data_IF_880891218471
#
_entry.id   IF_880891218471
#
_cell.length_a   1.000
_cell.length_b   1.000
_cell.length_c   1.000
_cell.angle_alpha   90.00
_cell.angle_beta   90.00
_cell.angle_gamma   90.00
#
_symmetry.space_group_name_H-M   'P 1'
#
loop_
_entity.id
_entity.type
_entity.pdbx_description
1 polymer ?
#
# COMPACT_ATOMS: atom_id res chain seq x y z
N UNK A 1 -2.92 9.03 -10.67
CA UNK A 1 -4.27 8.62 -11.05
C UNK A 1 -4.36 7.94 -12.16
N UNK A 2 -4.71 6.82 -11.94
CA UNK A 2 -4.71 6.14 -13.57
C UNK A 2 -6.17 6.66 -14.22
N UNK A 3 -5.63 7.36 -15.49
CA UNK A 3 -7.18 7.56 -15.74
C UNK A 3 -7.28 6.45 -16.76
N UNK A 4 -8.17 6.15 -16.41
CA UNK A 4 -8.75 4.52 -17.41
C UNK A 4 -9.97 6.01 -17.95
N UNK A 5 -9.52 6.09 -19.45
CA UNK A 5 -10.50 6.79 -20.66
C UNK A 5 -10.86 5.35 -21.40
N UNK A 6 -11.87 5.46 -20.96
CA UNK A 6 -12.74 4.28 -21.57
C UNK A 6 -14.40 5.04 -21.90
N UNK A 7 -14.43 5.64 -23.60
CA UNK A 7 -15.33 5.39 -24.28
C UNK A 7 -16.26 4.14 -23.69
N UNK A 8 -17.53 4.32 -23.20
CA UNK A 8 -18.11 3.32 -23.21
C UNK A 8 -19.06 2.91 -24.36
N UNK A 9 -18.07 2.24 -25.35
CA UNK A 9 -18.87 1.56 -26.52
C UNK A 9 -17.56 1.00 -27.16
N UNK A 10 -16.89 -0.51 -26.45
CA UNK A 10 -16.69 -1.38 -27.05
C UNK A 10 -16.00 -2.41 -25.81
N UNK A 11 -16.46 -3.91 -26.21
CA UNK A 11 -16.70 -4.99 -24.99
C UNK A 11 -15.01 -5.45 -25.08
N UNK A 12 -14.35 -4.35 -25.46
CA UNK A 12 -12.66 -4.72 -25.65
C UNK A 12 -11.99 -4.28 -23.98
N UNK A 13 -11.67 -4.74 -23.17
CA UNK A 13 -10.53 -4.33 -22.35
C UNK A 13 -9.14 -4.00 -23.00
N UNK A 14 -8.86 -2.65 -23.19
CA UNK A 14 -7.17 -2.29 -23.26
C UNK A 14 -6.74 -1.57 -22.08
N UNK A 15 -5.35 -1.99 -22.02
CA UNK A 15 -4.21 -2.30 -20.97
C UNK A 15 -4.19 -0.28 -21.66
N UNK A 16 -3.66 0.69 -20.75
CA UNK A 16 -3.66 2.00 -21.37
C UNK A 16 -2.03 2.08 -22.07
N UNK A 17 -1.48 2.78 -22.92
CA UNK A 17 -0.15 2.55 -23.54
C UNK A 17 0.48 3.54 -22.26
N UNK A 18 0.15 4.03 -21.39
CA UNK A 18 0.76 4.83 -20.42
C UNK A 18 0.73 4.26 -19.20
N UNK A 19 0.26 3.04 -19.24
CA UNK A 19 0.67 1.88 -17.74
C UNK A 19 1.77 0.86 -18.19
N UNK A 20 2.54 1.01 -19.39
CA UNK A 20 3.64 -0.05 -19.62
C UNK A 20 4.66 1.01 -19.84
N UNK A 21 4.93 2.10 -19.16
CA UNK A 21 6.46 3.59 -18.94
C UNK A 21 7.15 2.69 -17.70
N UNK A 22 6.18 2.39 -16.79
CA UNK A 22 6.72 2.74 -15.08
C UNK A 22 6.75 1.14 -15.18
N UNK A 23 7.58 0.55 -14.04
CA UNK A 23 7.58 -0.76 -13.28
C UNK A 23 5.92 -0.44 -12.13
N UNK A 24 5.49 -1.90 -11.78
CA UNK A 24 4.47 -1.69 -11.05
C UNK A 24 4.10 -3.16 -10.35
N UNK A 25 4.02 -2.81 -8.94
CA UNK A 25 3.32 -4.32 -8.18
C UNK A 25 1.70 -4.31 -8.26
N UNK A 26 1.33 -5.35 -8.14
CA UNK A 26 0.13 -5.74 -8.02
C UNK A 26 0.47 -6.82 -6.89
N UNK A 27 -1.03 -6.91 -6.01
CA UNK A 27 -1.51 -7.99 -4.83
C UNK A 27 -3.08 -8.43 -5.11
N UNK A 28 -2.77 -9.89 -5.39
CA UNK A 28 -4.31 -10.09 -5.40
C UNK A 28 -4.88 -11.17 -4.01
N UNK A 29 -5.60 -10.93 -3.30
CA UNK A 29 -6.07 -11.99 -2.56
C UNK A 29 -7.46 -12.41 -3.11
N UNK A 30 -7.71 -13.67 -2.66
CA UNK A 30 -8.25 -14.59 -2.55
C UNK A 30 -9.50 -14.46 -1.43
N UNK A 31 -10.29 -13.89 -1.42
CA UNK A 31 -10.93 -14.07 0.30
C UNK A 31 -12.58 -14.67 0.13
N UNK A 32 -12.42 -14.96 1.35
CA UNK A 32 -14.24 -15.26 1.79
C UNK A 32 -14.78 -14.13 1.97
N UNK A 33 -16.44 -14.07 1.77
CA UNK A 33 -17.42 -12.87 2.13
C UNK A 33 -17.08 -12.76 3.56
N UNK A 34 -16.77 -13.60 4.49
CA UNK A 34 -16.36 -12.90 5.83
C UNK A 34 -15.36 -11.94 6.18
N UNK A 35 -14.29 -11.79 4.97
CA UNK A 35 -13.47 -10.65 5.30
C UNK A 35 -14.16 -9.49 4.30
N UNK A 36 -15.40 -9.22 4.09
CA UNK A 36 -15.54 -8.15 3.17
C UNK A 36 -15.52 -6.62 3.86
N UNK A 37 -15.84 -7.02 5.46
CA UNK A 37 -16.18 -6.13 6.35
C UNK A 37 -14.44 -5.73 7.08
N UNK A 38 -13.81 -6.61 7.30
CA UNK A 38 -12.06 -5.86 7.37
C UNK A 38 -11.84 -5.00 5.78
N UNK A 39 -12.06 -5.83 4.71
CA UNK A 39 -11.69 -4.73 3.80
C UNK A 39 -12.17 -3.62 3.39
N UNK A 40 -13.09 -3.18 3.60
CA UNK A 40 -14.24 -2.12 3.82
C UNK A 40 -14.07 -1.07 4.88
N UNK A 41 -13.43 -1.68 6.32
CA UNK A 41 -12.94 -0.44 7.15
C UNK A 41 -11.71 -0.04 6.83
N UNK A 42 -10.70 -1.19 5.53
CA UNK A 42 -9.35 -0.50 5.55
C UNK A 42 -9.72 0.55 4.32
N UNK A 43 -10.27 0.37 3.75
CA UNK A 43 -10.58 0.64 2.11
C UNK A 43 -11.65 2.54 2.73
N UNK A 44 -12.24 2.05 3.45
CA UNK A 44 -12.91 3.45 4.70
C UNK A 44 -12.06 4.67 4.94
N UNK A 45 -10.84 3.52 5.89
CA UNK A 45 -9.80 4.46 6.46
C UNK A 45 -8.64 4.77 5.48
N UNK A 46 -8.31 4.14 4.70
CA UNK A 46 -7.92 4.22 3.19
C UNK A 46 -8.34 5.46 2.76
N UNK A 47 -9.71 5.93 3.03
CA UNK A 47 -10.27 7.09 2.04
C UNK A 47 -10.75 6.63 0.55
N UNK A 48 -10.90 4.91 0.24
CA UNK A 48 -10.51 4.81 -1.36
C UNK A 48 -12.13 5.57 -1.62
N UNK A 49 -11.53 6.39 -3.22
CA UNK A 49 -13.04 6.57 -3.41
C UNK A 49 -13.34 5.89 -4.88
N UNK A 50 -14.60 4.98 -4.47
CA UNK A 50 -15.21 4.84 -5.82
C UNK A 50 -15.23 5.53 -6.84
N UNK A 51 -14.82 4.95 -8.37
CA UNK A 51 -15.52 5.93 -9.55
C UNK A 51 -17.16 4.96 -10.50
N UNK A 52 -17.03 3.70 -9.88
CA UNK A 52 -18.00 2.20 -10.11
C UNK A 52 -18.47 1.66 -8.94
N UNK A 53 -19.75 1.13 -8.75
CA UNK A 53 -19.65 0.34 -7.67
C UNK A 53 -21.14 -0.58 -7.86
N UNK A 54 -21.15 -1.69 -7.53
CA UNK A 54 -22.29 -2.65 -7.49
C UNK A 54 -22.11 -3.64 -6.29
N UNK A 55 -22.76 -2.83 -5.16
CA UNK A 55 -22.81 -3.31 -3.61
C UNK A 55 -24.39 -4.31 -3.63
N UNK A 56 -24.22 -5.20 -3.63
CA UNK A 56 -25.56 -6.40 -3.30
C UNK A 56 -25.97 -6.18 -1.79
N UNK A 57 -27.18 -6.31 -1.99
CA UNK A 57 -28.03 -6.23 -0.81
C UNK A 57 -27.43 -6.93 0.41
N UNK A 58 -27.19 -8.43 0.32
CA UNK A 58 -26.56 -9.37 1.20
C UNK A 58 -25.16 -8.87 1.83
N UNK A 59 -24.44 -7.82 0.59
CA UNK A 59 -22.84 -8.03 1.31
C UNK A 59 -22.82 -5.81 2.07
N UNK A 60 -24.03 -5.63 2.09
CA UNK A 60 -24.48 -4.28 2.92
C UNK A 60 -24.66 -4.75 3.91
N UNK A 61 -25.45 -5.79 4.15
CA UNK A 61 -26.06 -6.55 5.56
C UNK A 61 -24.44 -7.08 6.49
N UNK A 62 -23.71 -7.61 5.56
CA UNK A 62 -22.50 -8.32 5.65
C UNK A 62 -21.65 -7.62 6.48
N UNK A 63 -21.03 -6.48 5.78
CA UNK A 63 -19.95 -5.65 5.39
C UNK A 63 -20.66 -3.91 5.45
N UNK A 64 -20.86 -3.69 6.46
CA UNK A 64 -21.63 -2.12 6.45
C UNK A 64 -20.40 -1.06 5.61
N UNK A 65 -19.37 -1.12 6.08
CA UNK A 65 -18.20 -0.38 5.98
C UNK A 65 -18.14 -0.49 4.56
N UNK A 66 -18.87 -1.09 3.90
CA UNK A 66 -18.70 -0.94 1.81
C UNK A 66 -19.60 0.26 1.68
N UNK A 67 -20.73 -0.37 2.51
CA UNK A 67 -21.86 0.96 2.23
C UNK A 67 -21.01 2.39 2.73
N UNK A 68 -20.43 2.93 3.27
CA UNK A 68 -19.65 3.73 3.92
C UNK A 68 -18.70 3.95 2.61
N UNK A 69 -17.65 3.15 2.36
CA UNK A 69 -17.07 3.23 1.27
C UNK A 69 -17.66 3.69 -0.07
N UNK A 70 -19.11 3.15 -0.35
CA UNK A 70 -19.52 3.76 -1.45
C UNK A 70 -19.92 4.99 -1.23
N UNK A 71 -20.41 5.37 -0.44
CA UNK A 71 -21.20 6.85 -0.14
C UNK A 71 -19.87 7.44 0.55
N UNK A 72 -18.76 7.35 0.61
CA UNK A 72 -17.36 7.83 0.22
C UNK A 72 -17.21 8.75 1.42
N UNK A 73 -17.66 7.67 2.68
CA UNK A 73 -17.58 8.00 4.16
C UNK A 73 -16.72 7.47 4.86
N UNK A 74 -15.61 8.73 4.84
CA UNK A 74 -14.38 8.47 5.78
C UNK A 74 -15.20 8.11 7.59
N UNK A 75 -13.95 7.84 8.22
CA UNK A 75 -14.17 8.27 9.74
C UNK A 75 -14.65 9.03 10.25
N UNK A 76 -15.40 9.74 11.02
CA UNK A 76 -15.54 10.79 11.72
C UNK A 76 -14.45 12.42 11.66
N UNK A 77 -14.58 13.34 11.55
CA UNK A 77 -13.86 14.49 11.86
C UNK A 77 -13.15 14.47 13.17
N UNK A 78 -14.32 14.14 14.08
CA UNK A 78 -14.32 13.93 15.75
C UNK A 78 -13.05 13.07 15.99
N UNK A 79 -13.20 11.98 15.25
CA UNK A 79 -12.55 10.61 15.49
C UNK A 79 -11.18 10.56 16.39
N UNK A 80 -10.67 10.46 17.36
CA UNK A 80 -9.48 10.59 18.27
C UNK A 80 -7.90 9.69 17.35
N UNK A 81 -8.75 8.35 16.39
CA UNK A 81 -8.16 7.80 15.77
C UNK A 81 -7.97 8.23 13.92
N UNK A 82 -7.16 8.08 13.36
CA UNK A 82 -6.93 8.03 12.20
C UNK A 82 -6.05 6.77 11.16
N UNK A 83 -6.34 5.61 12.09
CA UNK A 83 -5.50 4.73 11.73
C UNK A 83 -6.34 3.52 11.80
N UNK A 84 -6.25 2.43 10.89
CA UNK A 84 -6.68 0.91 11.36
C UNK A 84 -5.77 -0.09 11.02
N UNK A 85 -5.78 -0.97 11.75
CA UNK A 85 -5.39 -2.56 11.39
C UNK A 85 -6.53 -3.42 11.54
N UNK A 86 -6.18 -4.09 9.98
CA UNK A 86 -7.25 -5.38 9.58
C UNK A 86 -6.23 -6.82 9.51
N UNK A 87 -6.61 -7.91 10.01
CA UNK A 87 -6.24 -9.47 9.15
C UNK A 87 -7.27 -9.75 8.84
N UNK A 88 -6.70 -9.74 7.51
CA UNK A 88 -7.08 -10.26 6.05
C UNK A 88 -6.65 -11.73 5.90
N UNK A 89 -7.69 -12.63 5.89
CA UNK A 89 -7.23 -14.09 5.85
C UNK A 89 -8.23 -14.41 4.56
N UNK A 90 -7.38 -15.01 3.74
CA UNK A 90 -7.55 -15.80 2.48
C UNK A 90 -7.68 -16.77 2.33
N UNK A 91 -8.79 -17.23 1.24
CA UNK A 91 -9.28 -19.07 1.37
C UNK A 91 -8.28 -19.93 1.71
N UNK A 92 -7.24 -19.98 1.30
CA UNK A 92 -6.16 -21.32 1.94
C UNK A 92 -5.88 -20.67 3.34
N UNK A 93 -5.99 -19.72 4.54
CA UNK A 93 -5.38 -19.11 6.00
C UNK A 93 -4.65 -18.35 5.89
N UNK A 94 -3.80 -18.05 4.83
CA UNK A 94 -3.01 -16.93 4.46
C UNK A 94 -3.44 -15.65 5.59
N UNK A 95 -3.13 -15.27 6.33
CA UNK A 95 -2.90 -14.17 6.71
C UNK A 95 -2.00 -13.23 6.42
N UNK A 96 -2.71 -12.04 6.00
CA UNK A 96 -2.06 -10.78 5.89
C UNK A 96 -2.67 -9.63 6.74
N UNK A 97 -1.92 -8.47 6.78
CA UNK A 97 -1.92 -7.23 7.99
C UNK A 97 -2.13 -6.13 6.89
N UNK A 98 -3.73 -5.79 6.72
CA UNK A 98 -4.23 -4.09 6.07
C UNK A 98 -3.55 -2.98 7.27
N UNK A 99 -3.13 -2.15 6.64
CA UNK A 99 -2.82 -0.73 7.45
C UNK A 99 -2.96 -0.10 6.67
N UNK A 100 -4.01 1.14 7.13
CA UNK A 100 -4.43 2.08 6.09
C UNK A 100 -4.82 3.46 7.43
N UNK A 101 -4.61 4.75 6.66
CA UNK A 101 -4.52 6.11 7.44
C UNK A 101 -5.53 6.91 6.53
N UNK A 102 -6.15 7.68 7.33
CA UNK A 102 -6.63 8.51 6.82
C UNK A 102 -6.21 10.04 6.75
N UNK A 103 -6.30 11.22 5.34
CA UNK A 103 -5.51 12.13 5.40
C UNK A 103 -5.16 13.14 6.88
N UNK A 104 -6.01 12.79 7.70
CA UNK A 104 -5.74 13.79 9.05
C UNK A 104 -4.44 12.61 10.13
N UNK A 105 -4.02 11.49 9.58
CA UNK A 105 -2.99 10.98 10.38
C UNK A 105 -1.60 11.84 10.21
N UNK A 106 -1.35 12.52 9.04
CA UNK A 106 -0.17 13.69 9.30
C UNK A 106 0.88 13.47 9.75
N UNK A 107 1.67 12.31 8.58
CA UNK A 107 2.96 11.40 9.30
C UNK A 107 2.70 10.37 7.87
N UNK A 108 4.16 10.35 7.68
CA UNK A 108 4.71 8.72 6.81
C UNK A 108 3.78 7.77 7.44
N UNK A 109 3.71 6.68 6.39
CA UNK A 109 2.46 5.88 6.67
C UNK A 109 4.22 4.66 7.25
N UNK A 110 4.91 4.63 6.49
CA UNK A 110 6.13 3.44 6.42
C UNK A 110 7.01 3.48 8.19
N UNK A 111 7.80 4.69 8.27
CA UNK A 111 8.12 5.15 9.13
C UNK A 111 7.16 5.11 10.91
N UNK A 112 5.59 6.05 10.63
CA UNK A 112 5.34 6.64 12.08
C UNK A 112 4.17 4.80 12.10
N UNK A 113 3.98 4.45 11.07
CA UNK A 113 2.62 3.20 11.23
C UNK A 113 2.99 2.02 11.09
N UNK A 114 3.83 1.55 10.00
CA UNK A 114 3.85 0.11 9.89
C UNK A 114 5.35 -0.32 10.39
N UNK A 115 6.40 0.06 9.90
CA UNK A 115 7.88 -0.31 10.49
C UNK A 115 7.60 -0.48 11.98
N UNK A 116 6.71 0.67 13.12
CA UNK A 116 6.78 0.59 14.34
C UNK A 116 6.18 -1.03 14.49
N UNK A 117 4.43 -0.90 14.61
CA UNK A 117 3.58 -2.10 14.45
C UNK A 117 4.34 -3.23 13.69
N UNK A 118 4.72 -3.55 12.90
CA UNK A 118 5.28 -4.89 12.26
C UNK A 118 7.06 -4.90 13.42
N UNK A 119 7.38 -3.97 13.61
CA UNK A 119 8.72 -3.71 14.77
C UNK A 119 10.04 -4.38 14.02
N UNK A 120 9.99 -4.09 12.73
CA UNK A 120 11.50 -4.70 11.82
C UNK A 120 11.83 -2.95 11.08
N UNK A 121 12.69 -2.61 10.49
CA UNK A 121 13.55 -1.92 10.00
C UNK A 121 12.79 -2.40 8.71
N UNK A 122 12.82 -1.59 7.74
CA UNK A 122 12.28 -1.47 6.10
C UNK A 122 13.39 -0.88 5.12
N UNK A 123 13.13 -1.49 3.90
CA UNK A 123 13.43 -1.13 2.40
C UNK A 123 12.25 -0.60 1.78
N UNK A 124 12.03 0.35 1.76
CA UNK A 124 10.74 1.10 0.78
C UNK A 124 11.21 1.76 -0.46
N UNK A 125 10.63 0.66 -1.65
CA UNK A 125 10.32 1.16 -2.99
C UNK A 125 8.83 2.33 -2.68
N UNK A 126 9.09 3.48 -3.51
CA UNK A 126 8.11 4.74 -3.91
C UNK A 126 7.97 5.03 -5.25
N UNK A 127 7.13 5.81 -6.27
CA UNK A 127 7.62 6.46 -6.72
C UNK A 127 7.93 8.09 -5.94
N UNK A 128 9.29 8.18 -6.29
CA UNK A 128 9.78 9.99 -6.17
C UNK A 128 9.97 10.94 -6.71
N UNK A 129 9.43 10.55 -8.19
CA UNK A 129 9.69 11.74 -9.58
C UNK A 129 8.88 12.47 -9.57
N UNK A 130 8.46 13.14 -8.70
CA UNK A 130 6.83 14.19 -8.31
C UNK A 130 7.77 15.53 -7.85
N UNK A 131 7.01 16.69 -7.94
CA UNK A 131 7.38 17.83 -7.57
C UNK A 131 7.76 18.28 -6.01
N UNK A 132 7.13 16.76 -5.50
CA UNK A 132 6.68 17.26 -3.78
C UNK A 132 8.29 16.92 -3.26
N UNK A 133 8.43 17.52 -1.97
CA UNK A 133 9.75 17.19 -1.03
C UNK A 133 9.35 15.10 -0.70
N UNK A 134 10.52 14.48 -0.93
CA UNK A 134 10.37 13.46 -0.85
C UNK A 134 10.90 13.39 0.88
N UNK A 135 10.45 12.37 1.48
CA UNK A 135 10.68 11.95 3.14
C UNK A 135 12.14 11.85 3.30
N UNK A 136 12.48 10.67 2.48
CA UNK A 136 13.48 10.63 2.79
C UNK A 136 14.42 9.48 3.62
N UNK A 137 15.47 8.65 3.65
CA UNK A 137 15.50 7.66 4.63
C UNK A 137 15.54 8.45 6.07
N UNK A 138 14.37 7.71 6.53
CA UNK A 138 14.28 8.19 8.24
C UNK A 138 15.07 7.55 9.41
N UNK A 139 15.73 7.62 10.06
CA UNK A 139 16.39 6.73 10.98
C UNK A 139 15.90 7.18 12.71
N UNK A 140 15.61 6.32 13.10
CA UNK A 140 15.06 6.17 14.50
C UNK A 140 15.89 5.50 15.68
N UNK A 141 15.39 5.62 16.96
CA UNK A 141 15.86 4.35 17.62
C UNK A 141 15.74 3.45 17.66
N UNK A 142 14.17 3.25 16.34
CA UNK A 142 13.86 1.41 16.69
C UNK A 142 14.02 0.92 15.90
N UNK A 143 13.33 1.42 14.84
CA UNK A 143 12.82 1.23 13.08
C UNK A 143 13.28 2.02 12.81
N UNK A 144 13.70 1.61 11.28
CA UNK A 144 14.81 2.92 10.15
C UNK A 144 14.30 2.37 9.12
N UNK A 145 13.12 3.59 8.47
CA UNK A 145 12.80 3.52 6.81
C UNK A 145 13.97 3.70 5.66
N UNK A 146 14.10 2.63 5.10
CA UNK A 146 15.21 2.87 3.96
C UNK A 146 14.29 3.36 2.55
N UNK A 147 14.84 4.05 1.76
CA UNK A 147 13.99 4.73 0.62
C UNK A 147 15.81 3.85 -0.65
N UNK A 148 14.37 2.97 -1.32
CA UNK A 148 15.36 2.53 -2.50
C UNK A 148 15.64 2.93 -3.69
N UNK A 149 16.59 3.28 -4.10
CA UNK A 149 17.40 3.86 -4.88
C UNK A 149 17.03 3.44 -6.36
N UNK A 150 17.14 1.82 -6.04
CA UNK A 150 17.53 1.35 -7.39
C UNK A 150 16.46 0.19 -7.40
N UNK A 151 16.40 -0.73 -8.24
CA UNK A 151 15.40 -1.74 -8.19
C UNK A 151 16.13 -3.23 -8.90
N UNK A 152 16.13 -4.24 -8.67
CA UNK A 152 16.36 -5.60 -9.33
C UNK A 152 15.67 -6.17 -10.02
N UNK A 153 15.10 -6.63 -10.98
CA UNK A 153 14.08 -8.07 -11.18
C UNK A 153 14.46 -8.59 -12.46
N UNK A 154 14.80 -9.84 -12.41
CA UNK A 154 15.23 -11.28 -13.73
C UNK A 154 16.49 -10.32 -14.19
N UNK A 155 17.45 -10.08 -13.68
CA UNK A 155 18.90 -9.56 -14.14
C UNK A 155 18.54 -8.32 -14.44
N UNK A 156 17.60 -7.12 -14.37
CA UNK A 156 17.22 -5.90 -14.82
C UNK A 156 17.41 -5.04 -13.60
N UNK A 157 18.57 -4.37 -13.56
CA UNK A 157 18.22 -2.77 -12.04
C UNK A 157 18.02 -1.92 -13.23
N UNK A 158 17.21 -1.35 -12.62
CA UNK A 158 16.43 0.51 -13.00
C UNK A 158 16.42 1.02 -11.90
N UNK A 159 16.45 2.13 -12.05
CA UNK A 159 16.35 3.35 -11.00
C UNK A 159 14.66 3.33 -10.60
N UNK A 160 14.68 3.77 -9.03
CA UNK A 160 13.38 3.99 -8.67
C UNK A 160 12.71 5.21 -9.19
N UNK A 161 13.60 5.81 -10.18
CA UNK A 161 12.77 6.75 -11.10
C UNK A 161 11.95 6.30 -12.24
N UNK A 162 12.10 5.05 -12.37
CA UNK A 162 11.60 4.41 -13.47
C UNK A 162 10.25 2.83 -12.56
N UNK A 163 10.33 3.56 -11.44
CA UNK A 163 9.39 2.49 -10.67
C UNK A 163 8.04 3.16 -10.00
N UNK A 164 6.41 3.10 -10.38
CA UNK A 164 5.87 3.44 -10.13
C UNK A 164 5.22 2.21 -8.53
N UNK A 165 5.89 1.78 -8.46
CA UNK A 165 5.36 0.35 -7.24
C UNK A 165 5.86 1.05 -6.11
N UNK A 166 4.86 0.90 -4.94
CA UNK A 166 4.85 1.29 -3.76
C UNK A 166 4.89 -0.26 -2.99
N UNK A 167 5.86 -0.69 -2.34
CA UNK A 167 6.60 -1.75 -1.53
C UNK A 167 7.55 -1.59 -0.62
N UNK A 168 7.35 -2.19 0.28
CA UNK A 168 7.88 -2.57 1.70
C UNK A 168 8.46 -3.79 1.88
N UNK A 169 9.93 -4.16 2.20
CA UNK A 169 10.22 -5.06 3.07
C UNK A 169 10.75 -5.15 4.13
N UNK A 170 10.93 -6.38 4.86
CA UNK A 170 11.57 -6.24 6.33
C UNK A 170 13.32 -6.05 6.10
N UNK A 171 13.70 -5.81 6.60
CA UNK A 171 15.57 -5.79 6.46
C UNK A 171 15.88 -6.83 7.53
N UNK A 172 14.88 -7.50 8.31
CA UNK A 172 15.53 -8.77 9.17
C UNK A 172 14.65 -10.34 8.36
N UNK A 173 15.28 -10.67 8.22
CA UNK A 173 14.78 -12.17 7.43
C UNK A 173 13.75 -13.10 9.11
N UNK A 174 14.06 -12.56 10.65
CA UNK A 174 13.33 -13.18 11.20
C UNK A 174 11.96 -12.75 11.73
N UNK A 175 11.24 -11.38 10.61
CA UNK A 175 9.87 -11.00 10.02
C UNK A 175 9.78 -10.55 9.31
N UNK A 176 9.85 -11.75 7.88
CA UNK A 176 9.75 -12.00 6.41
C UNK A 176 8.61 -11.20 6.03
N UNK A 177 8.50 -9.65 6.47
CA UNK A 177 7.54 -9.01 5.99
C UNK A 177 7.55 -8.55 4.65
N UNK A 178 6.51 -8.57 3.60
CA UNK A 178 6.65 -7.71 2.19
C UNK A 178 4.95 -7.25 1.99
N UNK A 179 4.78 -5.25 1.98
CA UNK A 179 4.25 -5.07 2.36
C UNK A 179 3.76 -4.25 0.78
N UNK A 180 2.62 -4.55 0.29
CA UNK A 180 2.19 -3.37 -0.65
C UNK A 180 1.49 -2.38 -0.84
N UNK A 181 1.55 -1.57 -1.27
CA UNK A 181 0.50 -0.08 -0.70
C UNK A 181 0.57 0.67 -2.21
N UNK A 182 -0.27 2.03 -1.55
CA UNK A 182 -0.72 2.78 -2.77
C UNK A 182 -0.05 4.43 -2.12
N UNK A 183 0.29 4.67 -1.67
CA UNK A 183 0.73 6.07 -0.97
C UNK A 183 2.52 6.27 -1.30
N UNK A 184 2.83 7.30 -2.02
CA UNK A 184 4.06 7.32 -1.93
C UNK A 184 5.00 8.55 -0.77
N UNK A 185 6.05 7.57 -0.69
CA UNK A 185 7.15 8.76 0.32
C UNK A 185 7.76 9.78 0.18
N UNK A 186 6.64 10.87 -0.42
CA UNK A 186 6.35 12.00 -0.43
C UNK A 186 5.71 13.33 0.74
N UNK A 187 6.49 14.25 1.40
CA UNK A 187 5.59 14.85 2.58
C UNK A 187 4.47 15.35 2.28
N UNK A 188 3.97 15.58 1.22
CA UNK A 188 2.73 15.91 0.59
C UNK A 188 1.41 15.03 0.75
N UNK A 189 1.91 13.64 0.92
CA UNK A 189 1.17 12.16 1.01
C UNK A 189 0.82 12.31 2.39
N UNK A 190 1.08 13.09 3.75
CA UNK A 190 0.73 13.08 4.60
C UNK A 190 -0.63 13.62 4.77
N UNK A 191 -0.98 14.42 4.07
CA UNK A 191 -2.23 14.98 4.07
C UNK A 191 -2.68 14.16 3.55
N UNK A 192 -2.40 12.66 2.84
CA UNK A 192 -3.70 11.72 2.20
C UNK A 192 -3.89 10.63 3.07
N UNK A 193 -5.36 10.06 2.80
CA UNK A 193 -5.68 8.50 3.10
C UNK A 193 -5.22 7.73 2.17
N UNK A 194 -4.70 6.67 2.40
CA UNK A 194 -4.16 5.36 1.37
C UNK A 194 -3.55 4.28 2.71
N UNK A 195 -2.64 3.53 2.20
CA UNK A 195 -2.26 1.59 2.77
C UNK A 195 -1.43 1.10 2.54
N UNK A 196 -0.98 -0.05 2.91
CA UNK A 196 -0.17 -1.37 2.13
C UNK A 196 -1.05 -2.09 3.11
N UNK A 197 -0.58 -3.16 2.47
CA UNK A 197 -1.08 -4.86 2.55
C UNK A 197 0.18 -5.85 2.72
N UNK A 198 0.49 -6.51 4.27
CA UNK A 198 1.76 -6.90 4.20
C UNK A 198 1.18 -8.15 4.61
N UNK A 199 2.58 -8.97 3.87
CA UNK A 199 2.35 -10.54 4.36
C UNK A 199 3.75 -10.85 4.59
N UNK A 200 3.63 -11.81 5.93
CA UNK A 200 4.41 -12.20 6.54
C UNK A 200 5.31 -13.78 5.50
N UNK A 201 5.95 -13.77 4.46
CA UNK A 201 6.46 -15.22 4.01
C UNK A 201 7.96 -15.19 3.69
N UNK A 202 8.25 -16.30 3.90
CA UNK A 202 10.06 -16.40 3.79
C UNK A 202 9.99 -16.17 2.16
N UNK A 203 9.35 -17.15 1.41
CA UNK A 203 9.81 -17.27 0.20
C UNK A 203 9.59 -15.91 -0.73
N UNK A 204 8.48 -14.95 -0.46
CA UNK A 204 7.62 -13.36 -0.77
C UNK A 204 9.25 -12.84 -0.45
N UNK A 205 9.48 -12.62 0.60
CA UNK A 205 10.60 -11.72 1.40
C UNK A 205 11.34 -12.16 1.00
N UNK A 206 12.17 -13.00 0.72
CA UNK A 206 13.49 -13.02 0.02
C UNK A 206 13.40 -12.89 -1.76
N UNK A 207 12.50 -12.68 -2.38
CA UNK A 207 12.07 -12.12 -3.64
C UNK A 207 12.04 -11.22 -3.47
N UNK A 208 11.45 -10.18 -2.45
CA UNK A 208 11.58 -8.20 -2.72
C UNK A 208 12.47 -8.01 -2.40
N UNK A 209 13.45 -8.72 -0.98
CA UNK A 209 14.71 -8.20 -0.33
C UNK A 209 15.76 -8.43 -1.56
N UNK A 210 15.86 -9.48 -2.18
CA UNK A 210 17.18 -9.57 -3.43
C UNK A 210 16.30 -8.58 -4.43
N UNK A 211 14.94 -8.33 -4.36
CA UNK A 211 15.37 -6.57 -5.37
C UNK A 211 15.41 -5.36 -5.39
N UNK A 212 15.69 -5.28 -3.75
CA UNK A 212 16.50 -4.15 -3.32
C UNK A 212 17.88 -3.82 -4.23
N UNK A 213 18.41 -3.67 -4.95
CA UNK A 213 19.35 -3.18 -5.56
C UNK A 213 20.58 -2.42 -5.16
N UNK A 214 19.81 -0.83 -4.55
CA UNK A 214 20.96 -0.49 -3.33
C UNK A 214 19.56 0.94 -2.42
N UNK A 215 19.65 1.46 -1.55
CA UNK A 215 19.25 2.15 -0.77
C UNK A 215 20.24 3.20 -0.38
N UNK A 216 19.27 4.18 0.14
CA UNK A 216 19.63 5.47 0.83
C UNK A 216 19.90 4.61 2.25
N UNK A 217 21.37 5.30 2.55
CA UNK A 217 21.49 5.11 4.17
C UNK A 217 21.23 5.80 5.12
N UNK A 218 21.52 5.89 6.44
CA UNK A 218 21.02 6.77 7.40
C UNK A 218 22.34 7.71 7.02
N UNK A 219 21.75 8.80 6.97
CA UNK A 219 22.86 10.26 7.10
C UNK A 219 23.71 10.18 8.52
N UNK A 220 25.21 10.08 8.42
CA UNK A 220 26.46 10.07 9.45
C UNK A 220 26.18 11.48 10.28
#
# INVERSE_FOLDING_TARGET
MFHLSESIDSEKYDYPKSGTRFAQSFLCLSLSTNALEDVGQYMRFAQVTPFLSNLPASFKVLAPSLVDVVNKKSPSKSASDFTTIRTIVTLNGKKAKGFAKGKKFGADLWYKFIAPNLKTSMAVETWRGGNAEDVGTTCGNKQNVYDVSSVTVLNTTFANSMDHSKWGVSMEQKIPAVCIGDVNRQVSQYKRGGGAVCIEDLKLWRTFYKSVGEYENCPI
#
